data_IF_679037245868
#
_entry.id   IF_679037245868
#
_cell.length_a   1.000
_cell.length_b   1.000
_cell.length_c   1.000
_cell.angle_alpha   90.00
_cell.angle_beta   90.00
_cell.angle_gamma   90.00
#
_symmetry.space_group_name_H-M   'P 1'
#
loop_
_entity.id
_entity.type
_entity.pdbx_description
1 polymer ?
#
# COMPACT_ATOMS: atom_id res chain seq x y z
N UNK A 1 0.96 12.06 0.16
CA UNK A 1 1.12 12.02 -1.00
C UNK A 1 1.36 11.61 -2.13
N UNK A 2 1.95 12.92 -2.35
CA UNK A 2 2.85 12.91 -4.25
C UNK A 2 4.07 11.80 -4.02
N UNK A 3 5.26 11.94 -2.98
CA UNK A 3 5.85 10.28 -2.68
C UNK A 3 5.37 8.92 -3.34
N UNK A 4 4.22 9.04 -2.88
CA UNK A 4 3.30 7.64 -2.59
C UNK A 4 3.21 7.24 -4.68
N UNK A 5 2.89 8.36 -4.98
CA UNK A 5 2.43 8.57 -6.33
C UNK A 5 3.56 8.42 -7.15
N UNK A 6 5.06 9.03 -6.80
CA UNK A 6 6.16 8.67 -7.21
C UNK A 6 6.45 7.04 -7.26
N UNK A 7 6.69 6.86 -6.53
CA UNK A 7 6.84 5.35 -5.90
C UNK A 7 5.66 4.40 -6.92
N UNK A 8 5.00 4.64 -7.29
CA UNK A 8 3.68 3.63 -7.84
C UNK A 8 3.79 4.28 -9.32
N UNK A 9 4.55 4.51 -9.66
CA UNK A 9 5.15 4.95 -11.19
C UNK A 9 6.31 4.00 -11.50
N UNK A 10 6.75 3.17 -10.55
CA UNK A 10 7.93 2.28 -10.59
C UNK A 10 7.54 0.96 -11.16
N UNK A 11 6.08 0.77 -10.82
CA UNK A 11 5.16 -0.42 -11.49
C UNK A 11 4.96 -0.56 -13.06
N UNK A 12 5.25 0.45 -13.82
CA UNK A 12 4.83 0.98 -15.07
C UNK A 12 5.21 -0.48 -16.12
N UNK A 13 4.30 -0.79 -16.71
CA UNK A 13 4.57 -1.65 -17.76
C UNK A 13 4.80 -3.45 -17.08
N UNK A 14 4.78 -3.34 -15.99
CA UNK A 14 5.32 -4.69 -15.01
C UNK A 14 4.05 -5.27 -14.52
N UNK A 15 2.81 -4.66 -14.21
CA UNK A 15 1.57 -4.79 -13.11
C UNK A 15 0.72 -5.08 -13.98
N UNK A 16 0.40 -4.75 -15.30
CA UNK A 16 -0.76 -5.04 -15.58
C UNK A 16 -1.40 -6.81 -15.85
N UNK A 17 -2.95 -6.58 -15.81
CA UNK A 17 -3.86 -5.61 -15.99
C UNK A 17 -4.10 -5.26 -14.32
N UNK A 18 -3.30 -5.00 -13.39
CA UNK A 18 -3.37 -4.56 -11.97
C UNK A 18 -2.90 -3.05 -11.96
N UNK A 19 -3.34 -2.34 -11.03
CA UNK A 19 -3.34 -0.76 -10.95
C UNK A 19 -1.59 -0.34 -10.48
N UNK A 20 -1.04 0.56 -11.10
CA UNK A 20 0.10 1.04 -10.20
C UNK A 20 -0.40 1.12 -9.12
N UNK A 21 0.03 1.05 -7.87
CA UNK A 21 -0.40 1.32 -6.33
C UNK A 21 1.10 1.51 -5.63
N UNK A 22 1.40 3.00 -4.90
CA UNK A 22 2.17 3.50 -4.05
C UNK A 22 2.04 3.15 -2.72
N UNK A 23 2.62 3.03 -1.70
CA UNK A 23 2.77 3.39 -0.77
C UNK A 23 4.20 3.68 0.20
N UNK A 24 3.70 5.01 1.00
CA UNK A 24 4.72 5.36 2.28
C UNK A 24 4.69 5.35 3.41
N UNK A 25 5.28 4.82 4.36
CA UNK A 25 5.00 5.03 5.63
C UNK A 25 5.78 5.80 6.57
N UNK A 26 5.24 7.02 7.11
CA UNK A 26 5.87 7.62 7.84
C UNK A 26 5.82 7.58 9.33
N UNK A 27 6.95 7.87 10.00
CA UNK A 27 6.26 8.11 11.80
C UNK A 27 7.34 9.30 12.09
N UNK A 28 6.49 10.00 12.74
CA UNK A 28 7.26 11.21 13.90
C UNK A 28 7.47 12.07 12.78
N UNK A 29 7.45 12.51 11.53
CA UNK A 29 7.59 12.74 10.51
C UNK A 29 8.98 12.44 9.28
N UNK A 30 9.03 11.35 9.53
CA UNK A 30 10.35 10.75 8.77
C UNK A 30 9.81 9.43 7.94
N UNK A 31 10.54 9.28 6.84
CA UNK A 31 9.86 8.32 5.57
C UNK A 31 10.62 7.25 6.03
N UNK A 32 9.95 6.38 6.60
CA UNK A 32 10.69 5.10 7.07
C UNK A 32 10.38 3.73 6.34
N UNK A 33 9.40 3.92 4.97
CA UNK A 33 9.67 2.97 4.25
C UNK A 33 8.69 3.29 3.19
N UNK A 34 9.15 2.61 1.57
CA UNK A 34 8.76 2.81 0.37
C UNK A 34 8.50 1.35 -0.09
N UNK A 35 6.96 1.28 -0.65
CA UNK A 35 6.29 0.13 -1.23
C UNK A 35 5.96 0.27 -2.58
N UNK A 36 5.70 -0.27 -3.52
CA UNK A 36 4.52 -0.30 -4.72
C UNK A 36 4.66 -1.56 -5.50
N UNK A 37 3.93 -1.78 -6.04
CA UNK A 37 3.39 -2.74 -6.84
C UNK A 37 4.53 -3.19 -7.53
N UNK A 38 5.28 -4.29 -7.72
CA UNK A 38 6.40 -4.63 -8.48
C UNK A 38 6.11 -5.46 -9.51
N UNK A 39 5.36 -6.54 -9.77
CA UNK A 39 5.14 -7.29 -11.02
C UNK A 39 3.86 -7.83 -10.75
N UNK A 40 2.53 -8.14 -11.36
CA UNK A 40 1.76 -8.81 -11.69
C UNK A 40 1.64 -10.25 -11.04
N UNK A 41 0.39 -10.28 -10.21
CA UNK A 41 0.20 -11.78 -8.91
C UNK A 41 1.79 -11.58 -7.60
N UNK A 42 2.07 -10.75 -7.97
CA UNK A 42 3.36 -10.27 -6.90
C UNK A 42 2.56 -9.84 -5.30
N UNK A 43 3.54 -9.09 -4.29
CA UNK A 43 2.48 -8.11 -3.45
C UNK A 43 2.29 -7.12 -3.47
N UNK A 44 1.03 -6.68 -3.35
CA UNK A 44 0.92 -5.25 -2.81
C UNK A 44 1.64 -4.35 -2.62
N UNK A 45 1.29 -2.81 -2.80
CA UNK A 45 2.42 -1.59 -2.34
C UNK A 45 2.52 -1.86 -0.65
N UNK A 46 1.67 -1.56 -0.32
CA UNK A 46 1.30 -1.91 1.52
C UNK A 46 1.79 -3.04 1.96
N UNK A 47 2.22 -4.33 1.51
CA UNK A 47 2.58 -5.41 2.21
C UNK A 47 4.36 -5.36 1.77
N UNK A 48 4.74 -4.12 0.49
CA UNK A 48 6.29 -4.30 0.04
C UNK A 48 6.49 -3.09 1.29
N UNK A 49 5.66 -2.01 1.58
CA UNK A 49 6.15 -0.79 2.39
C UNK A 49 6.34 -1.38 3.51
N UNK A 50 5.17 -2.50 4.38
CA UNK A 50 5.46 -2.86 5.67
C UNK A 50 6.24 -4.08 5.89
N UNK A 51 6.72 -4.47 5.26
CA UNK A 51 7.72 -5.55 4.89
C UNK A 51 8.98 -4.85 4.80
N UNK A 52 9.22 -3.91 4.22
CA UNK A 52 10.60 -2.86 4.34
C UNK A 52 10.95 -2.21 6.13
N UNK A 53 9.44 -1.73 6.51
CA UNK A 53 9.23 -0.99 7.67
C UNK A 53 9.72 -1.50 9.00
N UNK A 54 9.32 -3.31 9.04
CA UNK A 54 8.91 -3.88 10.11
C UNK A 54 8.02 -3.86 10.94
N UNK A 55 8.76 -3.53 12.09
CA UNK A 55 7.86 -3.44 13.68
C UNK A 55 8.03 -1.74 14.03
N UNK A 56 9.29 -1.04 12.98
CA UNK A 56 8.35 0.70 12.81
C UNK A 56 7.18 0.47 12.20
N UNK A 57 6.43 -0.17 11.55
CA UNK A 57 5.56 0.28 10.91
C UNK A 57 4.24 0.63 12.61
N UNK A 58 4.00 0.06 13.26
CA UNK A 58 3.75 0.12 14.70
C UNK A 58 3.47 1.80 15.12
N UNK A 59 2.01 2.02 15.05
CA UNK A 59 1.84 3.44 15.61
C UNK A 59 2.26 4.69 14.23
N UNK A 60 2.71 4.09 13.06
CA UNK A 60 2.62 5.25 12.08
C UNK A 60 1.36 5.20 11.39
N UNK A 61 1.75 6.77 10.44
CA UNK A 61 0.47 6.91 9.48
C UNK A 61 1.17 6.34 7.88
N UNK A 62 0.26 5.98 7.29
CA UNK A 62 0.31 5.12 5.92
C UNK A 62 -0.01 6.00 4.88
N UNK A 63 0.69 5.90 3.71
CA UNK A 63 -0.07 6.71 2.98
C UNK A 63 0.30 6.23 1.30
N UNK A 64 -1.29 5.60 1.06
CA UNK A 64 -1.45 4.77 -0.16
C UNK A 64 -2.13 4.96 -1.07
N UNK A 65 -1.77 5.70 -2.38
CA UNK A 65 -2.73 5.77 -3.93
C UNK A 65 -3.45 5.44 -4.19
N UNK A 66 -4.04 4.42 -3.58
CA UNK A 66 -5.23 3.96 -3.93
C UNK A 66 -6.19 2.81 -2.69
N UNK A 67 -7.16 2.69 -2.25
CA UNK A 67 -7.92 2.18 -1.18
C UNK A 67 -7.34 0.65 -1.00
N UNK A 68 -6.99 0.56 0.25
CA UNK A 68 -6.16 -0.95 0.17
C UNK A 68 -7.50 -2.05 -0.06
N UNK A 69 -6.24 -3.10 -0.81
CA UNK A 69 -7.83 -4.30 -0.96
C UNK A 69 -8.48 -4.77 0.40
N UNK A 70 -9.73 -5.23 0.12
CA UNK A 70 -10.22 -5.93 1.65
C UNK A 70 -10.79 -7.18 1.21
N UNK A 71 -10.85 -8.03 0.13
CA UNK A 71 -10.78 -8.89 -0.44
C UNK A 71 -10.04 -10.15 -0.68
N UNK A 72 -9.97 -11.29 0.01
CA UNK A 72 -9.14 -12.46 -0.75
C UNK A 72 -8.91 -12.80 -2.19
N UNK A 73 -7.81 -12.14 -3.02
CA UNK A 73 -7.10 -12.21 -4.06
C UNK A 73 -6.25 -13.48 -3.96
N UNK A 74 -5.03 -13.52 -4.70
CA UNK A 74 -4.22 -14.27 -4.75
C UNK A 74 -2.69 -13.88 -3.44
N UNK A 75 -3.18 -13.11 -3.16
CA UNK A 75 -2.16 -12.41 -1.79
C UNK A 75 -3.49 -12.04 -0.55
N UNK A 76 -3.16 -12.34 0.73
CA UNK A 76 -4.04 -12.02 1.60
C UNK A 76 -4.56 -10.08 1.35
N UNK A 77 -5.34 -9.91 2.26
CA UNK A 77 -6.21 -8.75 2.22
C UNK A 77 -4.90 -7.50 2.33
N UNK A 78 -4.92 -6.21 2.05
CA UNK A 78 -3.87 -5.25 2.48
C UNK A 78 -4.84 -4.30 3.48
N UNK A 79 -6.15 -4.83 4.17
CA UNK A 79 -6.17 -3.80 5.13
C UNK A 79 -6.14 -4.77 6.31
N UNK A 80 -6.00 -6.05 6.43
CA UNK A 80 -5.83 -7.18 7.52
C UNK A 80 -4.07 -6.92 7.61
N UNK A 81 -3.14 -6.87 6.90
CA UNK A 81 -1.69 -6.61 6.85
C UNK A 81 -1.47 -5.11 7.83
N UNK A 82 -2.66 -4.12 7.38
CA UNK A 82 -1.87 -3.07 7.99
C UNK A 82 -3.01 -2.62 9.00
N UNK A 83 -3.76 -3.55 10.04
CA UNK A 83 -4.13 -4.00 11.09
C UNK A 83 -3.33 -5.00 12.19
N UNK A 84 -2.77 -5.91 11.42
CA UNK A 84 -1.84 -6.23 12.18
C UNK A 84 -0.27 -6.04 12.56
N UNK A 85 0.07 -5.31 11.08
CA UNK A 85 1.55 -3.78 11.27
C UNK A 85 1.03 -2.76 12.10
N UNK A 86 -0.29 -2.81 13.03
CA UNK A 86 -0.90 -1.47 13.76
C UNK A 86 -0.19 -0.45 13.41
N UNK A 87 -0.75 -0.02 12.16
CA UNK A 87 -0.59 1.33 11.74
C UNK A 87 -2.09 2.35 12.44
N UNK A 88 -1.23 3.64 12.77
CA UNK A 88 -1.87 4.51 13.76
C UNK A 88 -3.10 5.10 12.66
N UNK A 89 -2.90 5.08 11.72
CA UNK A 89 -3.82 6.22 10.54
C UNK A 89 -3.26 5.51 8.94
N UNK A 90 -4.15 5.61 8.33
CA UNK A 90 -4.12 5.21 6.75
C UNK A 90 -4.91 6.41 5.72
N UNK A 91 -4.23 6.68 5.33
CA UNK A 91 -4.54 8.38 4.51
C UNK A 91 -4.63 7.50 2.98
N UNK A 92 -5.67 7.93 2.03
CA UNK A 92 -6.18 7.52 0.66
C UNK A 92 -5.92 8.07 -0.71
N UNK A 93 -5.53 8.15 -1.37
CA UNK A 93 -5.63 8.83 -2.26
C UNK A 93 -6.91 8.84 -3.20
N UNK A 94 -7.25 7.42 -3.49
CA UNK A 94 -8.29 7.38 -4.43
C UNK A 94 -8.72 6.31 -3.92
N UNK A 95 -10.52 6.54 -4.10
CA UNK A 95 -11.38 5.16 -3.50
C UNK A 95 -10.98 4.28 -5.20
N UNK A 96 -11.21 2.85 -4.48
CA UNK A 96 -10.99 1.91 -5.40
C UNK A 96 -12.29 2.24 -6.20
N UNK A 97 -12.35 1.99 -7.20
CA UNK A 97 -13.81 1.95 -8.19
C UNK A 97 -14.24 0.50 -8.86
N UNK A 98 -13.36 -0.56 -8.27
CA UNK A 98 -13.76 -1.93 -7.96
C UNK A 98 -15.11 -2.17 -7.09
N UNK A 99 -16.38 -2.80 -7.40
CA UNK A 99 -17.37 -2.29 -6.76
C UNK A 99 -17.05 -3.52 -5.69
N UNK A 100 -16.15 -4.10 -5.49
CA UNK A 100 -15.84 -5.35 -4.60
C UNK A 100 -14.78 -5.13 -3.47
N UNK A 101 -14.10 -3.43 -3.89
CA UNK A 101 -13.38 -2.83 -2.81
C UNK A 101 -14.09 -1.58 -1.93
N UNK A 102 -14.82 -1.14 -2.88
CA UNK A 102 -14.97 0.29 -2.61
C UNK A 102 -16.43 0.49 -0.98
N UNK A 103 -15.53 0.72 0.11
CA UNK A 103 -16.22 0.65 1.03
C UNK A 103 -16.09 1.93 1.94
#
# INVERSE_FOLDING_TARGET
MALACTAALKGLGRVEPNPMVGCVIVKNGKLIATGWHRKFGGPHAEVNAIKQAGSKAAGATVYVTLEPCCHIGKTGPCSEALIEAKVARVVVGCRDPFPRVAG
#
